data_IF_941749630457
#
_entry.id   IF_941749630457
#
_cell.length_a   1.000
_cell.length_b   1.000
_cell.length_c   1.000
_cell.angle_alpha   90.00
_cell.angle_beta   90.00
_cell.angle_gamma   90.00
#
_symmetry.space_group_name_H-M   'P 1'
#
loop_
_entity.id
_entity.type
_entity.pdbx_description
1 polymer ?
#
# COMPACT_ATOMS: atom_id res chain seq x y z
N UNK A 1 40.43 -3.94 -7.21
CA UNK A 1 39.43 -4.63 -6.01
C UNK A 1 38.17 -4.52 -6.07
N UNK A 2 37.25 -5.24 -6.80
CA UNK A 2 35.97 -5.12 -6.66
C UNK A 2 35.60 -5.58 -5.19
N UNK A 3 35.09 -4.73 -4.42
CA UNK A 3 34.45 -4.67 -2.91
C UNK A 3 33.13 -6.02 -3.33
N UNK A 4 33.48 -6.76 -3.02
CA UNK A 4 31.82 -7.80 -2.95
C UNK A 4 31.56 -6.86 -2.20
N UNK A 5 30.58 -6.81 -2.43
CA UNK A 5 29.25 -6.29 -0.67
C UNK A 5 28.95 -7.50 -0.35
N UNK A 6 29.31 -7.54 0.95
CA UNK A 6 29.24 -9.05 1.38
C UNK A 6 27.46 -9.07 1.83
N UNK A 7 26.70 -9.61 1.50
CA UNK A 7 25.32 -9.34 1.72
C UNK A 7 25.56 -9.86 3.26
N UNK A 8 24.90 -8.71 4.28
CA UNK A 8 24.80 -9.51 5.65
C UNK A 8 23.65 -10.05 5.56
N UNK A 9 23.74 -11.57 5.71
CA UNK A 9 22.70 -12.65 6.29
C UNK A 9 22.03 -11.86 7.50
N UNK A 10 20.68 -11.41 7.50
CA UNK A 10 20.02 -10.67 8.19
C UNK A 10 19.24 -11.91 9.37
N UNK A 11 19.13 -11.48 10.68
CA UNK A 11 18.72 -12.85 11.71
C UNK A 11 16.75 -13.08 10.67
N UNK A 12 16.36 -13.64 10.69
CA UNK A 12 15.16 -14.37 10.45
C UNK A 12 14.37 -14.15 11.33
N UNK A 13 14.66 -14.32 13.10
CA UNK A 13 14.01 -13.80 14.04
C UNK A 13 14.66 -13.53 14.98
N UNK A 14 14.13 -12.93 15.73
CA UNK A 14 14.95 -12.32 17.46
C UNK A 14 14.38 -12.86 18.42
N UNK A 15 15.08 -13.90 19.16
CA UNK A 15 14.51 -14.06 20.72
C UNK A 15 14.43 -13.18 21.52
N UNK A 16 13.42 -13.34 22.50
CA UNK A 16 12.86 -12.08 23.71
C UNK A 16 13.67 -12.35 24.81
N UNK A 17 14.45 -13.50 25.07
CA UNK A 17 14.73 -13.70 26.62
C UNK A 17 15.98 -12.74 26.45
N UNK A 18 16.16 -11.90 27.79
CA UNK A 18 17.06 -11.52 27.97
C UNK A 18 18.73 -11.77 28.17
N UNK A 19 19.79 -11.40 27.99
CA UNK A 19 20.97 -12.20 28.59
C UNK A 19 20.96 -11.63 29.90
N UNK A 20 20.84 -12.36 30.54
CA UNK A 20 21.40 -12.91 32.04
C UNK A 20 22.63 -13.58 32.65
N UNK A 21 23.13 -13.20 33.51
CA UNK A 21 24.47 -13.85 33.95
C UNK A 21 25.38 -14.09 32.98
N UNK A 22 26.20 -15.29 32.53
CA UNK A 22 26.67 -16.37 31.99
C UNK A 22 26.26 -16.88 30.73
N UNK A 23 24.93 -16.40 30.47
CA UNK A 23 24.22 -16.83 28.87
C UNK A 23 25.03 -15.86 28.03
N UNK A 24 25.28 -16.27 26.80
CA UNK A 24 25.54 -15.99 25.30
C UNK A 24 25.08 -15.52 24.30
N UNK A 25 25.08 -14.95 23.40
CA UNK A 25 23.88 -14.54 22.00
C UNK A 25 24.69 -15.35 21.09
N UNK A 26 23.42 -16.36 20.55
CA UNK A 26 23.41 -17.73 19.59
C UNK A 26 23.01 -17.11 18.12
N UNK A 27 23.19 -17.84 16.81
CA UNK A 27 22.80 -18.12 16.16
C UNK A 27 22.32 -19.25 15.21
N UNK A 28 21.24 -19.72 15.48
CA UNK A 28 21.15 -20.79 14.85
C UNK A 28 21.02 -21.15 13.32
N UNK A 29 22.15 -21.97 13.00
CA UNK A 29 22.86 -22.31 11.63
C UNK A 29 21.61 -22.76 10.61
N UNK A 30 20.08 -23.42 11.39
CA UNK A 30 19.22 -23.84 10.43
C UNK A 30 18.52 -22.46 10.30
N UNK A 31 17.46 -22.19 11.41
CA UNK A 31 16.69 -20.97 10.78
C UNK A 31 16.94 -19.82 11.18
N UNK A 32 18.19 -19.49 11.18
CA UNK A 32 18.23 -18.05 11.30
C UNK A 32 18.02 -17.23 12.45
N UNK A 33 17.59 -17.87 14.07
CA UNK A 33 17.35 -17.70 14.77
C UNK A 33 18.61 -16.46 15.47
N UNK A 34 18.34 -15.59 16.21
CA UNK A 34 19.45 -15.42 17.43
C UNK A 34 18.67 -14.78 18.30
N UNK A 35 19.55 -15.20 19.67
CA UNK A 35 18.84 -15.35 20.93
C UNK A 35 19.78 -16.14 21.50
N UNK A 36 19.28 -16.33 22.87
CA UNK A 36 20.27 -15.88 24.46
C UNK A 36 20.61 -17.59 24.25
N UNK A 37 21.64 -17.89 24.88
CA UNK A 37 22.17 -19.62 24.48
C UNK A 37 21.03 -19.91 25.58
N UNK A 38 20.35 -19.23 26.69
CA UNK A 38 19.39 -20.22 27.88
C UNK A 38 18.36 -20.85 27.68
N UNK A 39 17.85 -20.53 25.97
CA UNK A 39 16.65 -21.26 26.02
C UNK A 39 17.02 -22.54 24.81
N UNK A 40 18.64 -22.77 24.67
CA UNK A 40 18.76 -24.00 24.11
C UNK A 40 18.53 -25.23 24.56
N UNK A 41 18.40 -26.51 24.33
CA UNK A 41 18.79 -27.59 25.18
C UNK A 41 20.12 -27.86 25.09
N UNK A 42 20.58 -29.11 26.25
CA UNK A 42 21.68 -28.93 27.14
C UNK A 42 22.77 -29.17 25.64
N UNK A 43 22.60 -29.92 24.58
CA UNK A 43 23.29 -30.53 23.57
C UNK A 43 23.64 -29.17 22.70
N UNK A 44 23.09 -27.50 22.97
CA UNK A 44 23.37 -26.21 22.18
C UNK A 44 21.96 -26.85 20.90
N UNK A 45 21.13 -27.12 21.15
CA UNK A 45 20.16 -27.15 19.85
C UNK A 45 19.34 -25.91 20.47
N UNK A 46 19.08 -25.58 18.73
CA UNK A 46 17.16 -24.50 18.51
C UNK A 46 16.23 -25.08 19.26
N UNK A 47 15.08 -24.77 20.11
CA UNK A 47 14.16 -24.70 20.14
C UNK A 47 13.14 -23.96 19.71
N UNK A 48 13.12 -22.72 18.50
CA UNK A 48 12.33 -22.15 17.84
C UNK A 48 11.09 -23.12 17.24
N UNK A 49 9.67 -22.64 17.76
CA UNK A 49 8.90 -23.30 16.65
C UNK A 49 9.01 -22.99 15.24
N UNK A 50 8.97 -23.96 14.34
CA UNK A 50 9.16 -24.13 13.21
C UNK A 50 7.39 -24.69 12.60
N UNK A 51 6.67 -23.83 12.67
CA UNK A 51 4.93 -24.70 12.52
C UNK A 51 4.58 -25.48 13.67
N UNK A 52 4.93 -27.04 13.43
CA UNK A 52 4.14 -27.95 14.78
C UNK A 52 5.59 -28.84 14.58
N UNK A 53 6.87 -28.28 14.40
CA UNK A 53 8.08 -28.69 15.28
C UNK A 53 8.93 -27.62 15.39
N UNK A 54 10.11 -28.47 16.20
CA UNK A 54 10.67 -27.49 16.75
C UNK A 54 12.21 -27.92 15.74
N UNK A 55 13.01 -26.41 15.47
CA UNK A 55 13.58 -26.67 14.62
C UNK A 55 15.26 -27.02 15.06
N UNK A 56 15.51 -27.80 16.11
CA UNK A 56 16.37 -28.39 16.27
C UNK A 56 18.06 -28.71 15.66
N UNK A 57 18.13 -27.18 15.28
CA UNK A 57 19.57 -26.67 14.32
C UNK A 57 20.24 -26.29 14.93
N UNK A 58 21.73 -26.85 14.87
CA UNK A 58 22.84 -26.35 15.57
C UNK A 58 22.58 -24.77 15.89
N UNK A 59 23.49 -24.40 16.69
CA UNK A 59 23.49 -23.19 17.39
C UNK A 59 24.70 -23.02 17.79
N UNK A 60 25.79 -21.48 17.05
CA UNK A 60 26.52 -21.03 17.62
C UNK A 60 26.70 -19.75 18.50
N UNK A 61 27.90 -19.70 19.12
CA UNK A 61 27.77 -18.32 19.61
C UNK A 61 28.20 -17.03 18.81
N UNK A 62 27.92 -16.01 18.73
CA UNK A 62 27.66 -15.32 18.26
C UNK A 62 29.13 -14.02 18.74
N UNK A 63 30.24 -14.21 17.39
CA UNK A 63 30.83 -12.50 18.39
C UNK A 63 30.85 -11.40 17.52
N UNK A 64 31.62 -10.57 18.30
CA UNK A 64 31.73 -9.42 18.23
C UNK A 64 30.79 -8.47 16.64
N UNK A 65 32.12 -9.03 16.29
CA UNK A 65 31.70 -8.33 14.72
C UNK A 65 30.72 -9.20 13.83
N UNK A 66 29.85 -10.41 13.90
CA UNK A 66 28.98 -10.37 13.33
C UNK A 66 28.05 -9.76 14.08
N UNK A 67 27.83 -9.93 15.23
CA UNK A 67 26.58 -8.72 16.36
C UNK A 67 26.50 -7.51 15.70
N UNK A 68 27.79 -6.73 15.36
CA UNK A 68 27.49 -5.22 14.78
C UNK A 68 27.20 -5.23 13.70
N UNK A 69 27.63 -6.10 13.19
CA UNK A 69 26.84 -6.72 11.43
C UNK A 69 25.52 -6.37 11.40
N UNK A 70 24.66 -7.31 12.48
CA UNK A 70 23.57 -7.41 12.57
C UNK A 70 22.67 -6.09 12.86
N UNK A 71 23.09 -5.54 13.80
CA UNK A 71 22.76 -4.72 14.06
C UNK A 71 22.86 -3.50 13.46
N UNK A 72 23.90 -3.17 12.68
CA UNK A 72 23.93 -2.13 11.17
C UNK A 72 22.67 -2.56 10.38
N UNK A 73 22.65 -4.00 9.94
CA UNK A 73 21.76 -4.67 9.23
C UNK A 73 20.37 -3.98 9.82
N UNK A 74 20.12 -4.29 10.71
CA UNK A 74 18.71 -4.06 11.55
C UNK A 74 18.43 -2.26 11.47
N UNK A 75 19.36 -1.61 11.66
CA UNK A 75 18.98 -0.30 11.68
C UNK A 75 18.60 0.78 10.35
N UNK A 76 19.64 0.12 9.20
CA UNK A 76 19.48 0.36 8.04
C UNK A 76 18.03 0.14 7.39
N UNK A 77 17.41 -1.03 7.39
CA UNK A 77 16.67 -2.09 7.09
C UNK A 77 15.19 -1.59 7.80
N UNK A 78 15.14 -0.83 9.26
CA UNK A 78 14.32 0.35 9.84
C UNK A 78 14.08 1.49 9.33
N UNK A 79 15.08 2.16 8.56
CA UNK A 79 15.49 3.50 8.03
C UNK A 79 14.66 3.20 6.71
N UNK A 80 15.08 1.96 6.20
CA UNK A 80 14.14 1.60 4.86
C UNK A 80 12.58 1.19 5.10
N UNK A 81 12.15 0.66 6.48
CA UNK A 81 10.62 0.83 6.15
C UNK A 81 10.17 1.94 6.97
N UNK A 82 10.88 3.11 7.80
CA UNK A 82 10.61 4.19 8.18
C UNK A 82 10.18 4.79 6.84
N UNK A 83 11.10 5.45 5.47
CA UNK A 83 10.78 6.00 4.40
C UNK A 83 9.79 5.16 3.39
N UNK A 84 9.51 3.80 3.69
CA UNK A 84 8.23 3.10 2.50
C UNK A 84 7.04 3.67 3.27
N UNK A 85 7.10 4.04 5.01
CA UNK A 85 5.78 3.90 5.14
C UNK A 85 5.22 5.26 5.53
N UNK A 86 6.19 6.37 4.82
CA UNK A 86 6.02 7.64 4.75
C UNK A 86 5.55 8.02 3.83
N UNK A 87 5.86 7.09 2.91
CA UNK A 87 5.37 7.59 1.20
C UNK A 87 4.42 6.64 1.44
N UNK A 88 4.19 5.79 1.89
CA UNK A 88 2.39 5.27 2.24
C UNK A 88 1.68 6.16 2.35
N UNK A 89 2.22 6.83 2.99
CA UNK A 89 1.30 7.63 3.83
C UNK A 89 0.90 8.97 3.25
N UNK A 90 1.99 9.30 2.42
CA UNK A 90 1.79 10.79 1.20
C UNK A 90 0.91 10.13 -0.01
N UNK A 91 0.93 8.76 -0.41
CA UNK A 91 0.32 8.62 -1.06
C UNK A 91 -1.42 8.31 -1.13
N UNK A 92 -1.53 7.96 0.33
CA UNK A 92 -3.09 8.08 1.16
C UNK A 92 -3.54 8.85 0.99
N UNK A 93 -3.05 10.24 1.39
CA UNK A 93 -3.26 11.77 1.67
C UNK A 93 -3.56 12.08 -0.19
N UNK A 94 -2.60 11.59 -1.06
CA UNK A 94 -3.14 11.89 -2.24
C UNK A 94 -4.16 11.57 -2.97
N UNK A 95 -4.28 10.08 -2.64
CA UNK A 95 -5.80 9.60 -2.96
C UNK A 95 -6.85 9.87 -2.70
N UNK A 96 -6.71 10.25 -1.41
CA UNK A 96 -8.02 11.07 -0.57
C UNK A 96 -8.41 12.33 -1.22
N UNK A 97 -7.50 13.00 -1.85
CA UNK A 97 -7.48 14.32 -2.14
C UNK A 97 -8.52 13.93 -4.35
N UNK A 98 -7.91 13.04 -4.33
CA UNK A 98 -8.10 12.40 -6.16
C UNK A 98 -9.93 12.03 -5.78
N UNK A 99 -10.20 11.52 -4.60
CA UNK A 99 -11.75 11.29 -4.58
C UNK A 99 -12.81 12.38 -4.14
N UNK A 100 -12.46 13.01 -3.31
CA UNK A 100 -12.72 14.19 -2.96
C UNK A 100 -13.05 14.85 -4.62
N UNK A 101 -11.99 15.42 -5.27
CA UNK A 101 -12.57 15.74 -6.44
C UNK A 101 -13.02 15.10 -6.83
N UNK A 102 -13.20 14.18 -7.72
CA UNK A 102 -14.12 13.00 -7.86
C UNK A 102 -15.42 12.78 -7.70
N UNK A 103 -15.76 13.33 -6.05
CA UNK A 103 -17.12 13.47 -5.78
C UNK A 103 -17.40 14.77 -6.28
N UNK A 104 -16.77 15.65 -6.00
CA UNK A 104 -16.96 16.92 -6.40
C UNK A 104 -17.70 16.88 -7.79
N UNK A 105 -16.48 16.50 -8.79
CA UNK A 105 -17.27 16.07 -10.19
C UNK A 105 -18.69 15.25 -10.78
N UNK A 106 -18.74 14.20 -9.77
CA UNK A 106 -19.98 13.28 -9.40
C UNK A 106 -21.31 14.26 -9.35
N UNK A 107 -20.88 15.37 -8.33
CA UNK A 107 -22.40 15.97 -8.02
C UNK A 107 -22.75 16.86 -8.95
N UNK A 108 -21.70 17.70 -9.91
CA UNK A 108 -22.26 18.35 -10.92
C UNK A 108 -22.38 17.80 -11.79
N UNK A 109 -22.18 16.37 -12.70
CA UNK A 109 -22.70 15.68 -13.35
C UNK A 109 -23.99 15.57 -12.82
N UNK A 110 -24.44 14.98 -11.62
CA UNK A 110 -25.54 14.90 -11.15
C UNK A 110 -26.63 16.01 -11.16
N UNK A 111 -25.96 17.17 -10.80
CA UNK A 111 -27.05 18.12 -11.42
C UNK A 111 -26.95 18.90 -12.81
N UNK A 112 -25.55 19.14 -13.71
CA UNK A 112 -26.22 18.83 -14.89
C UNK A 112 -27.57 18.08 -15.58
N UNK A 113 -27.37 16.44 -14.98
CA UNK A 113 -28.25 15.77 -15.33
C UNK A 113 -29.98 15.89 -14.83
N UNK A 114 -30.28 16.55 -13.65
CA UNK A 114 -31.04 16.52 -13.56
C UNK A 114 -31.66 17.94 -14.02
N UNK A 115 -30.91 19.13 -14.50
CA UNK A 115 -31.40 20.43 -15.45
C UNK A 115 -32.11 19.71 -16.77
N UNK A 116 -30.90 18.83 -17.22
CA UNK A 116 -31.18 18.45 -18.24
C UNK A 116 -32.65 17.56 -18.65
N UNK A 117 -32.93 16.80 -17.87
CA UNK A 117 -34.00 16.27 -17.60
C UNK A 117 -35.57 16.65 -17.29
N UNK A 118 -35.02 18.13 -16.18
CA UNK A 118 -36.70 19.34 -16.21
C UNK A 118 -36.38 19.90 -17.44
N UNK A 119 -35.70 20.37 -18.32
CA UNK A 119 -35.43 21.37 -19.43
C UNK A 119 -36.46 20.17 -20.47
N UNK A 120 -35.78 19.05 -20.64
CA UNK A 120 -36.69 17.97 -21.80
C UNK A 120 -37.71 16.98 -21.45
N UNK A 121 -38.25 17.31 -19.92
CA UNK A 121 -39.73 16.74 -19.59
C UNK A 121 -40.59 18.02 -20.00
N UNK A 122 -41.50 17.94 -21.07
CA UNK A 122 -42.41 18.58 -21.46
C UNK A 122 -44.41 18.50 -20.48
N UNK A 123 -43.48 17.62 -19.41
CA UNK A 123 -44.18 18.29 -18.13
C UNK A 123 -44.00 19.25 -17.08
N UNK A 124 -43.08 18.98 -17.14
CA UNK A 124 -42.27 20.29 -16.14
C UNK A 124 -42.80 21.71 -16.66
N UNK A 125 -42.47 22.31 -15.78
CA UNK A 125 -42.64 24.01 -15.79
C UNK A 125 -41.64 24.70 -16.89
N UNK A 126 -40.61 24.24 -16.36
CA UNK A 126 -39.49 24.78 -17.25
C UNK A 126 -39.19 24.25 -18.73
N UNK A 127 -39.49 22.57 -19.02
CA UNK A 127 -39.52 22.09 -20.31
C UNK A 127 -40.89 22.62 -21.26
N UNK A 128 -41.95 22.87 -20.51
CA UNK A 128 -42.63 24.00 -21.19
C UNK A 128 -42.49 24.99 -21.91
N UNK A 129 -41.76 25.61 -21.06
CA UNK A 129 -41.10 27.19 -21.44
C UNK A 129 -40.12 26.60 -22.60
N UNK A 130 -39.02 25.85 -22.53
CA UNK A 130 -37.67 25.27 -23.49
C UNK A 130 -38.72 24.80 -24.67
N UNK A 131 -40.13 24.25 -24.57
CA UNK A 131 -40.45 23.47 -26.23
C UNK A 131 -41.29 24.78 -26.48
N UNK A 132 -42.05 26.10 -26.01
CA UNK A 132 -42.41 26.92 -26.25
C UNK A 132 -41.33 27.54 -27.07
N UNK A 133 -40.20 28.03 -26.64
CA UNK A 133 -39.25 28.39 -26.88
C UNK A 133 -38.95 28.45 -28.29
N UNK A 134 -38.80 26.89 -28.53
CA UNK A 134 -38.05 25.85 -29.60
C UNK A 134 -39.15 25.67 -30.63
N UNK A 135 -40.65 26.14 -30.34
CA UNK A 135 -41.52 26.18 -31.10
C UNK A 135 -41.75 27.74 -32.13
N UNK A 136 -41.27 28.61 -31.02
CA UNK A 136 -41.46 30.19 -31.67
C UNK A 136 -39.96 29.91 -32.70
N UNK A 137 -38.93 29.39 -32.32
CA UNK A 137 -37.77 29.65 -33.15
C UNK A 137 -37.75 28.87 -34.66
N UNK A 138 -38.84 27.89 -34.09
CA UNK A 138 -39.09 27.15 -35.47
C UNK A 138 -39.44 27.98 -36.50
N UNK A 139 -40.26 28.47 -36.19
CA UNK A 139 -41.08 29.28 -37.41
C UNK A 139 -40.32 30.19 -38.13
N UNK A 140 -39.13 30.42 -37.48
CA UNK A 140 -38.23 31.31 -38.47
C UNK A 140 -36.96 30.79 -39.08
N UNK A 141 -37.18 29.19 -39.23
CA UNK A 141 -36.35 27.76 -39.99
C UNK A 141 -36.92 28.16 -41.01
N UNK A 142 -35.77 28.08 -42.03
CA UNK A 142 -36.14 28.47 -43.56
C UNK A 142 -36.57 26.21 -43.57
N UNK A 143 -37.47 26.87 -44.92
CA UNK A 143 -37.78 25.37 -44.93
C UNK A 143 -36.56 24.61 -45.81
N UNK A 144 -36.28 22.99 -45.34
CA UNK A 144 -35.59 21.94 -45.67
C UNK A 144 -35.63 22.27 -46.89
N UNK A 145 -34.42 22.32 -47.59
CA UNK A 145 -34.16 22.12 -49.46
C UNK A 145 -35.00 21.02 -49.71
N UNK A 146 -35.44 21.04 -50.51
CA UNK A 146 -36.04 20.12 -51.72
C UNK A 146 -34.79 19.34 -52.07
N UNK A 147 -34.46 17.92 -51.52
CA UNK A 147 -33.78 16.87 -52.33
C UNK A 147 -33.84 16.88 -53.87
N UNK A 148 -33.86 17.56 -54.18
CA UNK A 148 -33.97 16.72 -55.88
C UNK A 148 -33.68 15.45 -55.96
N UNK A 149 -34.51 14.76 -56.31
CA UNK A 149 -34.32 13.41 -56.78
C UNK A 149 -33.42 13.32 -57.83
N UNK A 150 -32.58 12.48 -58.02
CA UNK A 150 -31.93 12.18 -58.95
C UNK A 150 -32.64 10.82 -59.57
#
# INVERSE_FOLDING_TARGET
>A
MRTVEKMVRMPVCIGQEPLVGNYYTVECKLCGWVGSSEVLTDDCQCTQDEGDRLCLGDTDEIGTDRLLEIVQAMDRRHGESQKAYQQLIEHTNETEQHLDKAAELLKEIVQSGQAYRECTDKGSATGRRVAAVLGYVAQFQPDPHPVEPD
#
